data_IF_737412608724
#
_entry.id   IF_737412608724
#
_cell.length_a   1.000
_cell.length_b   1.000
_cell.length_c   1.000
_cell.angle_alpha   90.00
_cell.angle_beta   90.00
_cell.angle_gamma   90.00
#
_symmetry.space_group_name_H-M   'P 1'
#
loop_
_entity.id
_entity.type
_entity.pdbx_description
1 polymer ?
#
# COMPACT_ATOMS: atom_id res chain seq x y z
N UNK A 1 2.98 -7.04 -8.31
CA UNK A 1 2.98 -7.94 -9.42
C UNK A 1 3.80 -7.16 -10.61
N UNK A 2 4.13 -8.57 -10.97
CA UNK A 2 4.63 -8.84 -13.00
C UNK A 2 3.67 -7.59 -13.46
N UNK A 3 2.90 -7.90 -13.62
CA UNK A 3 1.81 -7.08 -14.76
C UNK A 3 1.34 -5.41 -14.24
N UNK A 4 2.37 -4.78 -13.00
CA UNK A 4 2.48 -3.81 -12.52
C UNK A 4 3.86 -3.15 -12.29
N UNK A 5 4.89 -4.04 -12.61
CA UNK A 5 6.25 -3.29 -12.96
C UNK A 5 6.49 -2.19 -13.10
N UNK A 6 5.80 -1.53 -14.70
CA UNK A 6 6.60 -0.34 -14.83
C UNK A 6 5.82 0.64 -13.95
N UNK A 7 4.74 0.45 -13.52
CA UNK A 7 3.93 1.62 -12.59
C UNK A 7 4.92 1.53 -11.54
N UNK A 8 5.84 0.77 -11.00
CA UNK A 8 6.96 1.23 -9.97
C UNK A 8 8.02 2.58 -10.24
N UNK A 9 8.20 2.79 -11.87
CA UNK A 9 8.45 3.66 -12.37
C UNK A 9 8.46 5.15 -11.94
N UNK A 10 6.54 4.96 -11.94
CA UNK A 10 6.26 6.28 -11.27
C UNK A 10 6.27 6.85 -9.82
N UNK A 11 6.19 5.79 -9.32
CA UNK A 11 6.80 5.66 -7.66
C UNK A 11 7.69 5.94 -7.10
N UNK A 12 9.09 5.17 -8.06
CA UNK A 12 10.23 5.38 -7.89
C UNK A 12 10.67 6.88 -7.88
N UNK A 13 10.08 7.56 -9.14
CA UNK A 13 10.60 8.78 -9.43
C UNK A 13 9.85 9.97 -8.22
N UNK A 14 8.70 9.49 -7.54
CA UNK A 14 8.07 10.11 -6.65
C UNK A 14 9.33 9.94 -5.40
N UNK A 15 9.49 8.97 -4.84
CA UNK A 15 10.38 8.80 -4.17
C UNK A 15 12.14 9.45 -4.45
N UNK A 16 12.57 9.41 -4.89
CA UNK A 16 13.29 10.38 -5.56
C UNK A 16 13.68 11.70 -5.54
N UNK A 17 12.49 12.05 -6.10
CA UNK A 17 12.09 13.54 -5.73
C UNK A 17 12.00 14.10 -4.54
N UNK A 18 11.26 13.27 -3.89
CA UNK A 18 10.38 13.30 -2.15
C UNK A 18 12.17 13.19 -1.33
N UNK A 19 13.64 12.49 -1.91
CA UNK A 19 14.63 13.13 -0.65
C UNK A 19 15.02 14.10 -0.73
N UNK A 20 14.73 15.10 -1.68
CA UNK A 20 15.32 16.90 -1.87
C UNK A 20 14.26 17.40 -0.70
N UNK A 21 13.44 16.65 0.04
CA UNK A 21 12.17 17.64 0.71
C UNK A 21 12.53 17.43 2.12
N UNK A 22 13.51 16.01 2.33
CA UNK A 22 13.46 15.19 3.71
C UNK A 22 14.31 15.93 4.82
N UNK A 23 14.15 15.71 6.12
CA UNK A 23 15.14 16.54 7.07
C UNK A 23 16.53 15.53 7.14
N UNK A 24 17.37 16.52 7.10
CA UNK A 24 18.69 15.54 6.92
C UNK A 24 18.93 14.39 8.10
N UNK A 25 18.24 14.80 9.45
CA UNK A 25 18.58 13.41 10.43
C UNK A 25 17.34 12.74 9.83
N UNK A 26 16.35 12.39 8.83
CA UNK A 26 15.41 11.44 8.66
C UNK A 26 16.33 10.13 7.93
N UNK A 27 16.37 8.90 8.27
CA UNK A 27 16.53 8.21 7.37
C UNK A 27 15.60 7.04 6.33
N UNK A 28 15.90 6.59 5.62
CA UNK A 28 14.60 6.47 4.89
C UNK A 28 15.49 4.76 4.53
N UNK A 29 14.88 3.92 4.86
CA UNK A 29 14.82 2.40 4.14
C UNK A 29 13.76 2.25 2.66
N UNK A 30 14.48 1.36 1.94
CA UNK A 30 13.49 1.54 0.70
C UNK A 30 13.21 -0.44 0.92
N UNK A 31 12.40 -1.27 1.02
CA UNK A 31 12.45 -2.62 -0.01
C UNK A 31 11.25 -3.16 -0.94
N UNK A 32 11.58 -2.47 -1.40
CA UNK A 32 10.74 -2.83 -2.64
C UNK A 32 10.81 -4.55 -3.44
N UNK A 33 9.58 -4.76 -3.80
CA UNK A 33 9.64 -6.12 -3.98
C UNK A 33 9.09 -6.46 -5.47
N UNK A 34 9.38 -7.57 -5.98
CA UNK A 34 9.60 -7.87 -7.45
C UNK A 34 8.68 -9.64 -7.19
N UNK A 35 7.74 -9.89 -7.19
CA UNK A 35 7.16 -11.11 -6.90
C UNK A 35 6.75 -11.77 -8.62
N UNK A 36 7.51 -12.79 -8.71
CA UNK A 36 7.99 -13.50 -9.90
C UNK A 36 7.12 -15.11 -9.51
N UNK A 37 5.86 -15.30 -8.45
CA UNK A 37 5.63 -16.39 -8.42
C UNK A 37 4.95 -17.38 -9.15
N UNK A 38 5.42 -18.43 -9.19
CA UNK A 38 4.55 -19.51 -10.18
C UNK A 38 3.15 -19.97 -9.98
N UNK A 39 2.87 -19.62 -8.37
CA UNK A 39 1.36 -19.55 -8.64
C UNK A 39 0.38 -18.83 -9.22
N UNK A 40 1.09 -17.48 -9.49
CA UNK A 40 0.93 -16.09 -10.07
C UNK A 40 0.71 -16.59 -11.83
N UNK A 41 1.63 -17.02 -12.54
CA UNK A 41 1.98 -16.69 -13.71
C UNK A 41 2.49 -18.33 -14.16
N UNK A 42 2.25 -18.96 -15.44
CA UNK A 42 2.50 -19.95 -15.79
C UNK A 42 3.46 -19.73 -17.05
N UNK A 43 5.20 -19.84 -16.22
CA UNK A 43 6.76 -19.09 -16.60
C UNK A 43 6.82 -20.36 -17.72
N UNK A 44 6.22 -21.30 -18.00
CA UNK A 44 6.87 -22.34 -19.58
C UNK A 44 5.72 -21.60 -20.68
N UNK A 45 4.80 -21.38 -20.55
CA UNK A 45 4.17 -20.53 -21.27
C UNK A 45 3.81 -19.11 -21.42
N UNK A 46 4.48 -18.43 -20.52
CA UNK A 46 4.73 -17.14 -20.77
C UNK A 46 5.72 -16.36 -21.47
N UNK A 47 5.18 -15.16 -22.76
CA UNK A 47 6.06 -14.66 -23.51
C UNK A 47 7.45 -13.79 -22.88
N UNK A 48 7.40 -13.80 -21.50
CA UNK A 48 8.22 -12.98 -20.92
C UNK A 48 8.88 -13.60 -20.49
N UNK A 49 10.29 -13.26 -20.11
CA UNK A 49 11.25 -14.33 -19.47
C UNK A 49 11.00 -13.40 -17.98
N UNK A 50 11.33 -14.70 -16.69
CA UNK A 50 11.72 -13.77 -15.35
C UNK A 50 13.12 -12.91 -15.44
N UNK A 51 14.31 -13.16 -16.10
CA UNK A 51 15.05 -12.48 -16.66
C UNK A 51 14.99 -10.77 -16.77
N UNK A 52 13.96 -10.94 -17.88
CA UNK A 52 13.48 -9.76 -18.38
C UNK A 52 12.72 -8.87 -17.33
N UNK A 53 12.14 -9.54 -16.87
CA UNK A 53 11.15 -8.80 -15.56
C UNK A 53 12.45 -8.40 -14.27
N UNK A 54 13.10 -9.11 -14.20
CA UNK A 54 14.38 -8.88 -12.78
C UNK A 54 15.48 -7.60 -13.69
N UNK A 55 15.77 -8.18 -14.55
CA UNK A 55 16.36 -6.75 -15.51
C UNK A 55 15.68 -5.46 -15.61
N UNK A 56 14.37 -4.92 -15.77
CA UNK A 56 13.87 -3.89 -15.65
C UNK A 56 13.61 -3.27 -14.71
N UNK A 57 13.23 -4.51 -13.70
CA UNK A 57 13.08 -3.54 -11.95
C UNK A 57 14.32 -3.51 -11.45
N UNK A 58 16.03 -4.08 -11.91
CA UNK A 58 16.70 -3.49 -11.45
C UNK A 58 17.39 -2.19 -11.98
N UNK A 59 16.75 -2.20 -13.26
CA UNK A 59 16.76 -0.66 -14.24
C UNK A 59 16.04 0.68 -13.04
N UNK A 60 14.90 0.33 -12.70
CA UNK A 60 13.98 1.32 -11.88
C UNK A 60 14.63 1.46 -10.46
N UNK A 61 15.19 0.34 -10.06
CA UNK A 61 16.06 0.39 -8.93
C UNK A 61 16.90 1.96 -8.46
N UNK A 62 17.77 2.19 -10.04
CA UNK A 62 18.35 2.92 -10.29
C UNK A 62 17.83 4.55 -9.56
N UNK A 63 16.91 4.55 -9.57
CA UNK A 63 15.85 5.75 -9.22
C UNK A 63 16.42 6.08 -7.92
N UNK A 64 16.47 4.99 -7.15
CA UNK A 64 16.17 4.92 -5.34
C UNK A 64 17.72 4.95 -5.40
N UNK A 65 18.81 5.31 -5.55
CA UNK A 65 20.32 4.79 -5.60
C UNK A 65 20.39 6.36 -4.66
N UNK A 66 20.00 6.86 -3.88
CA UNK A 66 19.91 7.99 -3.42
C UNK A 66 19.49 7.48 -1.59
N UNK A 67 18.72 6.33 -1.64
CA UNK A 67 18.22 5.48 -0.26
C UNK A 67 19.12 4.56 -0.05
N UNK A 68 18.89 3.67 1.53
CA UNK A 68 19.05 2.42 1.51
C UNK A 68 17.84 1.92 0.69
N UNK A 69 18.42 0.82 0.16
CA UNK A 69 18.07 -0.37 -0.66
C UNK A 69 17.84 -1.26 -0.87
N UNK A 70 16.72 -2.32 -0.18
CA UNK A 70 17.05 -3.66 -0.05
C UNK A 70 16.08 -4.06 -0.88
N UNK A 71 16.30 -4.43 -2.23
CA UNK A 71 15.66 -5.23 -3.19
C UNK A 71 15.10 -6.81 -3.00
N UNK A 72 14.06 -7.46 -3.03
CA UNK A 72 13.18 -8.33 -2.99
C UNK A 72 12.89 -9.43 -3.92
N UNK A 73 13.15 -10.25 -4.76
CA UNK A 73 12.71 -10.68 -5.86
C UNK A 73 12.47 -12.48 -5.44
N UNK A 74 11.05 -12.83 -5.43
CA UNK A 74 10.41 -13.86 -5.26
C UNK A 74 10.17 -14.43 -6.47
N UNK A 75 10.41 -15.46 -6.26
CA UNK A 75 10.26 -16.93 -7.23
C UNK A 75 9.70 -18.08 -6.47
N UNK A 76 8.95 -18.10 -5.39
CA UNK A 76 8.45 -19.17 -4.88
C UNK A 76 7.25 -19.83 -5.08
N UNK A 77 6.39 -20.60 -5.21
CA UNK A 77 5.17 -21.12 -5.52
C UNK A 77 3.96 -20.27 -4.38
N UNK A 78 4.15 -19.39 -3.58
CA UNK A 78 2.81 -19.18 -2.65
C UNK A 78 2.86 -17.42 -3.49
N UNK A 79 1.53 -16.93 -3.24
CA UNK A 79 0.83 -15.64 -3.89
C UNK A 79 1.56 -14.73 -3.03
N UNK A 80 1.95 -14.91 -2.14
CA UNK A 80 2.09 -13.50 -1.05
C UNK A 80 3.45 -13.40 -0.27
N UNK A 81 4.54 -14.68 -0.60
CA UNK A 81 5.73 -15.19 -0.06
C UNK A 81 6.86 -13.53 -0.16
N UNK A 82 6.42 -12.73 -1.21
CA UNK A 82 7.37 -11.72 -1.28
C UNK A 82 6.88 -10.81 -0.32
N UNK A 83 5.76 -10.62 0.67
CA UNK A 83 5.53 -10.06 1.60
C UNK A 83 6.25 -10.33 3.36
N UNK A 84 6.43 -11.73 3.46
CA UNK A 84 7.35 -12.07 4.40
C UNK A 84 8.53 -12.09 3.95
N UNK A 85 9.29 -12.00 2.73
CA UNK A 85 10.64 -11.54 2.54
C UNK A 85 11.00 -9.99 3.08
N UNK A 86 9.73 -9.17 2.06
CA UNK A 86 9.98 -7.82 3.15
C UNK A 86 9.79 -7.47 4.43
N UNK A 87 8.63 -7.81 4.78
CA UNK A 87 8.76 -7.97 6.43
C UNK A 87 10.24 -8.60 6.96
N UNK A 88 10.60 -9.72 6.88
CA UNK A 88 11.84 -9.89 7.09
C UNK A 88 13.74 -8.81 6.89
N UNK A 89 13.20 -8.25 6.13
CA UNK A 89 14.27 -7.34 5.75
C UNK A 89 14.24 -6.15 6.25
N UNK A 90 13.01 -5.94 7.61
CA UNK A 90 12.93 -4.62 7.40
C UNK A 90 13.46 -4.77 9.05
N UNK A 91 14.57 -3.77 9.03
CA UNK A 91 15.27 -3.12 10.34
C UNK A 91 14.18 -3.04 11.72
N UNK A 92 14.70 -3.61 12.10
CA UNK A 92 14.02 -3.88 13.68
C UNK A 92 14.25 -2.48 14.42
N UNK A 93 15.03 -1.19 13.70
CA UNK A 93 15.42 0.02 14.41
C UNK A 93 14.26 1.76 13.80
N UNK A 94 13.38 1.26 13.44
CA UNK A 94 12.29 1.87 12.47
C UNK A 94 11.72 2.77 13.56
N UNK A 95 11.39 3.71 13.56
CA UNK A 95 10.16 4.62 14.29
C UNK A 95 8.78 4.41 13.49
N UNK A 96 8.93 3.97 12.11
CA UNK A 96 7.41 4.18 11.40
C UNK A 96 7.60 3.18 10.35
N UNK A 97 6.57 2.94 9.98
CA UNK A 97 6.71 1.59 8.37
C UNK A 97 5.51 2.03 7.73
N UNK A 98 6.03 2.46 6.05
CA UNK A 98 4.85 2.92 5.39
C UNK A 98 5.13 1.68 4.04
N UNK A 99 3.78 1.25 4.27
CA UNK A 99 3.60 0.47 3.02
C UNK A 99 2.96 1.18 1.83
N UNK A 100 3.20 1.40 0.88
CA UNK A 100 3.19 1.75 -0.84
C UNK A 100 3.27 0.66 -1.82
N UNK A 101 1.96 0.78 -2.30
CA UNK A 101 1.17 0.37 -4.20
C UNK A 101 2.66 1.03 -4.76
N UNK A 102 2.34 -0.16 -6.11
CA UNK A 102 3.73 0.61 -6.96
C UNK A 102 2.70 1.68 -7.98
N UNK A 103 1.55 1.55 -8.09
CA UNK A 103 1.01 2.21 -8.72
C UNK A 103 -0.23 3.57 -8.16
N UNK A 104 0.51 4.17 -7.37
CA UNK A 104 -0.05 4.98 -6.48
C UNK A 104 0.68 6.49 -7.04
N UNK A 105 0.29 7.47 -7.31
CA UNK A 105 0.82 8.69 -8.04
C UNK A 105 0.46 9.32 -6.55
N UNK A 106 1.70 10.23 -6.05
CA UNK A 106 1.78 11.24 -5.00
C UNK A 106 2.70 12.36 -5.62
N UNK A 107 2.63 13.33 -4.23
CA UNK A 107 3.67 14.28 -4.24
C UNK A 107 4.84 14.15 -3.65
N UNK A 108 6.26 15.30 -4.55
CA UNK A 108 7.55 14.93 -3.93
C UNK A 108 7.52 15.45 -2.01
N UNK A 109 6.17 15.64 -1.76
CA UNK A 109 6.08 16.54 -0.26
C UNK A 109 5.54 15.82 0.35
N UNK A 110 4.21 14.89 -0.04
CA UNK A 110 4.10 13.90 0.76
C UNK A 110 5.00 13.17 1.77
N UNK A 111 5.69 12.45 1.62
CA UNK A 111 6.69 11.67 2.19
C UNK A 111 7.02 12.27 3.62
N UNK A 112 8.14 13.46 3.63
CA UNK A 112 8.02 14.23 3.93
C UNK A 112 7.05 14.52 5.08
N UNK A 113 6.42 15.26 4.48
CA UNK A 113 5.07 16.08 5.42
C UNK A 113 4.39 14.60 6.40
N UNK A 114 4.15 13.19 5.88
CA UNK A 114 3.66 12.03 6.84
C UNK A 114 4.38 12.26 7.61
N UNK A 115 5.61 11.76 7.29
CA UNK A 115 7.07 11.61 8.57
C UNK A 115 6.73 12.65 9.61
N UNK A 116 7.07 14.25 9.47
CA UNK A 116 6.66 15.18 10.14
C UNK A 116 5.60 15.32 10.73
N UNK A 117 4.58 15.15 10.31
CA UNK A 117 2.95 14.78 11.08
C UNK A 117 2.92 13.75 11.85
N UNK A 118 3.55 12.57 11.37
CA UNK A 118 3.54 11.60 12.32
C UNK A 118 4.23 11.92 14.08
N UNK A 119 5.34 12.60 13.77
CA UNK A 119 6.02 13.00 14.91
C UNK A 119 5.28 13.59 15.93
N UNK A 120 3.95 14.24 15.41
CA UNK A 120 2.99 14.96 16.36
C UNK A 120 1.97 14.13 17.43
N UNK A 121 2.22 13.07 16.82
CA UNK A 121 0.75 12.11 16.96
C UNK A 121 1.26 11.22 18.54
N UNK A 122 0.44 12.21 19.42
CA UNK A 122 0.65 11.16 20.44
C UNK A 122 0.06 10.07 21.15
N UNK A 123 -0.33 9.11 20.19
CA UNK A 123 -1.93 8.33 20.14
C UNK A 123 -0.74 6.76 19.97
N UNK A 124 -0.87 5.80 20.99
CA UNK A 124 -0.32 4.72 20.94
C UNK A 124 -0.22 3.56 19.69
N UNK A 125 -1.28 3.78 19.15
CA UNK A 125 -1.63 2.56 17.91
C UNK A 125 -1.82 4.04 17.02
N UNK A 126 -1.43 3.89 15.83
CA UNK A 126 -1.79 5.09 15.54
C UNK A 126 -1.60 4.26 13.64
N UNK A 127 -2.30 4.41 12.67
CA UNK A 127 -1.95 4.81 11.27
C UNK A 127 -2.38 6.52 10.89
N UNK A 128 -1.63 6.95 10.14
CA UNK A 128 -1.60 7.69 9.15
C UNK A 128 -1.83 8.06 7.75
N UNK A 129 -2.55 8.26 7.16
CA UNK A 129 -2.80 8.38 5.36
C UNK A 129 -3.51 9.76 4.87
N UNK A 130 -2.80 9.87 3.82
CA UNK A 130 -3.01 10.73 3.03
C UNK A 130 -4.39 11.08 2.72
N UNK A 131 -5.03 11.77 2.13
CA UNK A 131 -6.40 11.93 1.33
C UNK A 131 -6.04 11.05 -0.09
N UNK A 132 -7.21 10.54 -0.44
CA UNK A 132 -7.23 9.86 -2.17
C UNK A 132 -8.14 10.40 -2.39
N UNK A 133 -7.95 10.61 -4.32
CA UNK A 133 -8.66 11.16 -5.11
C UNK A 133 -10.20 10.35 -4.65
N UNK A 134 -10.67 9.63 -5.26
CA UNK A 134 -11.79 9.12 -5.09
C UNK A 134 -11.67 7.76 -5.13
N UNK A 135 -12.47 6.82 -4.52
CA UNK A 135 -12.48 5.51 -4.64
C UNK A 135 -14.60 5.03 -5.30
N UNK A 136 -14.48 3.91 -5.47
CA UNK A 136 -15.66 3.65 -6.22
C UNK A 136 -16.80 3.64 -5.95
N UNK A 137 -16.77 3.84 -4.36
CA UNK A 137 -17.66 4.04 -3.49
C UNK A 137 -18.04 4.35 -2.81
N UNK A 138 -19.04 4.86 -2.03
CA UNK A 138 -19.31 6.02 -1.01
C UNK A 138 -18.56 5.27 0.41
N UNK A 139 -18.09 4.72 0.53
CA UNK A 139 -17.62 4.02 1.79
C UNK A 139 -16.27 4.57 2.07
N UNK A 140 -15.98 5.10 1.06
CA UNK A 140 -14.66 5.82 1.32
C UNK A 140 -14.65 7.49 1.48
N UNK A 141 -16.04 7.89 1.21
CA UNK A 141 -15.98 9.49 1.38
C UNK A 141 -15.48 10.00 2.36
N UNK A 142 -14.95 9.29 3.83
CA UNK A 142 -14.24 10.21 5.18
C UNK A 142 -12.90 10.70 4.76
N UNK A 143 -12.33 9.58 3.65
CA UNK A 143 -10.51 9.85 2.93
C UNK A 143 -10.45 10.38 2.05
N UNK A 144 -11.52 10.43 1.12
CA UNK A 144 -11.68 11.59 -0.19
C UNK A 144 -11.57 12.94 0.50
N UNK A 145 -10.38 12.93 -1.13
CA UNK A 145 -10.78 14.68 -0.91
C UNK A 145 -11.35 15.36 -1.15
N UNK A 146 -12.04 16.57 -0.13
CA UNK A 146 -12.85 17.50 -0.35
C UNK A 146 -13.20 17.74 -1.50
N UNK A 147 -12.60 18.10 -2.61
CA UNK A 147 -12.71 18.68 -4.35
C UNK A 147 -13.44 17.59 -4.86
N UNK A 148 -13.47 16.35 -4.71
CA UNK A 148 -13.88 15.30 -5.19
C UNK A 148 -15.27 14.40 -4.78
N UNK A 149 -15.54 14.47 -3.63
CA UNK A 149 -16.29 13.83 -3.00
C UNK A 149 -17.86 13.89 -3.99
N UNK A 150 -17.92 15.06 -4.61
CA UNK A 150 -19.48 15.35 -5.30
C UNK A 150 -18.87 14.67 -6.63
N UNK A 151 -17.82 13.83 -7.49
CA UNK A 151 -17.74 13.22 -8.52
C UNK A 151 -18.19 12.08 -8.49
N UNK A 152 -19.28 12.03 -9.73
CA UNK A 152 -20.13 10.75 -9.27
C UNK A 152 -19.09 9.52 -9.74
N UNK A 153 -19.36 8.81 -8.87
CA UNK A 153 -18.47 6.94 -8.72
C UNK A 153 -18.68 6.59 -10.18
N UNK A 154 -19.33 6.30 -10.77
CA UNK A 154 -19.26 5.86 -12.45
C UNK A 154 -18.38 6.61 -12.94
N UNK A 155 -17.87 7.87 -12.43
CA UNK A 155 -17.12 9.08 -13.20
C UNK A 155 -15.95 8.60 -12.46
N UNK A 156 -15.75 8.47 -11.46
CA UNK A 156 -14.05 8.92 -11.23
C UNK A 156 -13.10 8.27 -11.55
N UNK A 157 -12.96 7.76 -12.80
CA UNK A 157 -12.25 6.91 -13.34
C UNK A 157 -12.12 7.17 -14.93
N UNK A 158 -13.03 8.01 -15.26
CA UNK A 158 -13.11 8.46 -16.64
C UNK A 158 -12.26 9.87 -16.87
N UNK A 159 -11.89 10.26 -15.86
CA UNK A 159 -10.76 11.24 -15.85
C UNK A 159 -9.64 11.28 -16.94
N UNK A 160 -8.90 11.95 -17.73
CA UNK A 160 -7.59 11.57 -18.08
C UNK A 160 -6.25 11.84 -17.16
N UNK A 161 -5.69 10.86 -17.02
CA UNK A 161 -4.84 10.31 -15.93
C UNK A 161 -3.66 12.04 -15.79
N UNK A 162 -3.23 12.77 -17.02
CA UNK A 162 -2.79 13.49 -17.08
C UNK A 162 -3.60 15.02 -15.91
N UNK A 163 -4.55 14.83 -16.75
CA UNK A 163 -5.44 16.33 -16.35
C UNK A 163 -5.81 16.19 -15.12
N UNK A 164 -5.83 14.67 -14.28
CA UNK A 164 -6.23 14.63 -13.01
C UNK A 164 -5.24 14.82 -11.90
N UNK A 165 -3.82 15.01 -12.44
CA UNK A 165 -2.68 15.26 -11.79
C UNK A 165 -1.95 16.30 -12.09
N UNK A 166 -2.47 16.74 -13.21
CA UNK A 166 -2.18 18.22 -13.51
C UNK A 166 -2.92 19.36 -12.43
N UNK A 167 -4.43 19.09 -12.11
CA UNK A 167 -5.50 19.37 -11.32
C UNK A 167 -5.53 19.34 -9.45
N UNK A 168 -4.72 18.16 -9.00
CA UNK A 168 -4.68 17.91 -8.00
C UNK A 168 -3.77 19.17 -7.27
N UNK A 169 -4.07 19.87 -6.42
CA UNK A 169 -4.07 20.15 -5.43
C UNK A 169 -3.32 19.96 -4.36
N UNK A 170 -1.76 19.60 -4.65
CA UNK A 170 -1.12 19.15 -2.92
C UNK A 170 -0.52 20.53 -2.65
N UNK A 171 -1.09 20.55 -1.53
CA UNK A 171 0.06 21.31 -0.67
C UNK A 171 1.17 21.17 0.03
N UNK A 172 2.52 22.03 -0.03
CA UNK A 172 3.65 21.54 0.32
C UNK A 172 3.99 22.50 1.62
N UNK A 173 3.13 22.91 2.33
CA UNK A 173 2.97 23.10 3.85
C UNK A 173 1.95 23.18 4.50
N UNK A 174 0.72 23.59 4.00
CA UNK A 174 -0.63 23.48 4.71
C UNK A 174 -1.11 22.19 4.85
N UNK A 175 -1.10 20.97 5.78
CA UNK A 175 -1.16 20.03 6.19
C UNK A 175 -2.27 20.16 7.49
N UNK A 176 -2.88 19.16 7.83
CA UNK A 176 -3.37 18.87 8.92
C UNK A 176 -3.96 17.97 8.87
N UNK A 177 -3.80 17.66 10.66
CA UNK A 177 -4.29 15.82 10.67
C UNK A 177 -5.70 15.82 11.32
N UNK A 178 -6.29 15.13 10.93
CA UNK A 178 -8.16 14.78 11.31
C UNK A 178 -8.03 13.41 11.41
N UNK A 179 -8.80 13.36 12.32
CA UNK A 179 -9.01 11.62 12.95
C UNK A 179 -10.18 11.10 12.43
N UNK A 180 -10.11 10.04 11.67
CA UNK A 180 -11.43 8.99 11.08
C UNK A 180 -12.31 8.59 12.49
N UNK A 181 -13.64 8.64 11.90
CA UNK A 181 -14.39 8.12 12.79
C UNK A 181 -14.09 6.76 12.55
N UNK A 182 -14.22 5.96 11.53
CA UNK A 182 -13.28 4.62 11.47
C UNK A 182 -12.28 4.06 10.56
N UNK A 183 -11.52 3.36 10.66
CA UNK A 183 -10.50 2.96 9.69
C UNK A 183 -10.86 2.68 8.65
N UNK A 184 -10.06 3.55 7.76
CA UNK A 184 -10.19 3.22 6.63
C UNK A 184 -8.70 3.28 5.75
N UNK A 185 -7.77 2.42 6.12
CA UNK A 185 -6.56 2.49 5.78
C UNK A 185 -6.80 1.01 4.67
N UNK A 186 -6.35 1.01 3.58
CA UNK A 186 -6.28 0.13 2.40
C UNK A 186 -5.13 -0.17 1.71
N UNK A 187 -3.95 0.30 2.47
CA UNK A 187 -2.46 -0.65 2.01
C UNK A 187 -2.18 0.28 0.66
N UNK A 188 -3.02 1.69 0.34
CA UNK A 188 -2.39 2.00 -0.95
C UNK A 188 -0.78 3.06 -0.26
N UNK A 189 -1.00 3.69 0.70
CA UNK A 189 0.34 4.50 1.05
C UNK A 189 -0.13 4.82 2.87
N UNK A 190 0.19 4.13 3.10
CA UNK A 190 0.03 4.22 4.51
C UNK A 190 1.12 4.15 5.63
N UNK A 191 1.16 5.06 6.48
CA UNK A 191 2.37 4.99 7.48
C UNK A 191 1.72 4.79 8.90
N UNK A 192 2.83 3.83 9.42
CA UNK A 192 1.87 2.95 10.66
C UNK A 192 3.35 3.26 11.68
N UNK A 193 3.00 3.72 12.82
CA UNK A 193 3.79 3.38 13.61
C UNK A 193 4.79 2.29 14.19
N UNK A 194 5.79 2.11 15.16
CA UNK A 194 6.43 0.66 15.30
C UNK A 194 4.90 0.07 15.63
N UNK A 195 4.83 1.06 17.26
CA UNK A 195 3.72 -0.18 17.78
C UNK A 195 2.25 -0.35 17.24
N UNK A 196 1.70 0.03 16.37
CA UNK A 196 0.78 -0.33 15.73
C UNK A 196 1.49 -1.27 14.58
N UNK A 197 2.44 -1.17 14.13
CA UNK A 197 2.87 -2.04 12.15
C UNK A 197 3.09 -3.75 13.38
N UNK A 198 3.84 -3.69 14.05
CA UNK A 198 4.16 -5.03 14.84
C UNK A 198 3.19 -5.81 16.51
N UNK A 199 2.18 -5.07 16.43
CA UNK A 199 1.05 -5.25 17.29
C UNK A 199 -0.25 -5.59 16.81
N UNK A 200 -0.57 -4.78 15.94
CA UNK A 200 -2.17 -4.42 15.75
C UNK A 200 -2.29 -4.82 14.35
N UNK A 201 -1.02 -4.99 13.62
CA UNK A 201 -1.00 -5.36 12.13
C UNK A 201 -0.65 -7.10 12.00
N UNK A 202 -1.44 -7.46 11.90
CA UNK A 202 -1.11 -8.97 12.15
C UNK A 202 -0.62 -9.42 10.50
N UNK A 203 0.38 -9.51 10.59
CA UNK A 203 1.44 -10.21 9.27
C UNK A 203 1.10 -11.63 9.52
N UNK A 204 0.35 -12.24 9.06
CA UNK A 204 -0.07 -13.50 9.50
C UNK A 204 0.98 -14.69 8.07
N UNK A 205 1.79 -15.42 8.64
CA UNK A 205 2.54 -16.57 7.95
C UNK A 205 1.71 -17.29 7.51
N UNK A 206 0.97 -17.81 8.12
CA UNK A 206 -0.60 -18.32 7.56
C UNK A 206 -1.17 -17.53 5.99
N UNK A 207 -1.57 -16.41 6.16
CA UNK A 207 -2.12 -15.77 5.12
C UNK A 207 -1.53 -15.90 4.10
N UNK A 208 -2.79 -17.19 3.21
CA UNK A 208 -2.46 -17.75 2.41
C UNK A 208 -2.54 -16.68 1.13
N UNK A 209 -2.35 -15.30 1.51
CA UNK A 209 -3.13 -14.04 0.44
C UNK A 209 -4.38 -14.33 -0.16
N UNK A 210 -5.08 -14.58 0.10
CA UNK A 210 -6.55 -14.66 -0.18
C UNK A 210 -7.37 -13.64 0.17
N UNK A 211 -7.38 -12.51 -0.31
CA UNK A 211 -7.98 -11.19 -0.11
C UNK A 211 -7.01 -10.08 0.45
N UNK A 212 -7.88 -9.10 0.23
CA UNK A 212 -7.05 -7.63 0.98
C UNK A 212 -6.84 -7.86 2.12
N UNK A 213 -5.19 -8.09 2.91
CA UNK A 213 -4.80 -8.15 4.28
C UNK A 213 -5.29 -6.97 4.64
N UNK A 214 -5.63 -5.71 4.34
CA UNK A 214 -5.88 -4.43 4.62
C UNK A 214 -7.24 -4.75 5.51
N UNK A 215 -8.36 -5.21 4.90
CA UNK A 215 -9.38 -5.33 5.31
C UNK A 215 -9.32 -6.42 6.63
N UNK A 216 -8.83 -7.53 6.52
CA UNK A 216 -8.37 -8.11 7.98
C UNK A 216 -7.72 -7.49 9.44
N UNK A 217 -6.60 -6.68 8.84
CA UNK A 217 -5.85 -5.95 9.65
C UNK A 217 -7.04 -4.80 10.26
N UNK A 218 -8.26 -4.48 9.14
CA UNK A 218 -9.36 -3.44 9.76
C UNK A 218 -9.91 -4.06 11.13
N UNK A 219 -10.12 -4.93 10.37
CA UNK A 219 -11.63 -5.47 11.74
C UNK A 219 -10.90 -5.98 12.78
N UNK A 220 -9.56 -6.51 12.62
CA UNK A 220 -8.91 -6.99 13.76
C UNK A 220 -8.42 -5.81 15.10
N UNK A 221 -8.35 -4.63 14.62
CA UNK A 221 -8.05 -2.94 14.62
C UNK A 221 -9.59 -2.87 15.26
N UNK A 222 -10.30 -2.67 14.69
CA UNK A 222 -11.93 -2.06 14.74
C UNK A 222 -12.46 -2.82 15.92
N UNK A 223 -12.22 -4.08 16.05
CA UNK A 223 -12.27 -5.16 17.24
C UNK A 223 -11.06 -4.77 18.68
N UNK A 224 -10.23 -4.15 18.63
CA UNK A 224 -9.69 -4.13 19.61
C UNK A 224 -9.81 -2.75 20.14
N UNK A 225 -9.91 -1.57 18.94
CA UNK A 225 -10.78 -0.40 19.60
C UNK A 225 -11.70 -0.44 20.13
N UNK A 226 -12.36 -1.64 19.94
CA UNK A 226 -14.14 -1.44 21.03
C UNK A 226 -13.90 -2.28 21.90
N UNK A 227 -12.66 -2.80 22.48
CA UNK A 227 -12.12 -3.43 24.09
C UNK A 227 -11.65 -2.35 24.54
N UNK A 228 -11.19 -0.89 23.67
CA UNK A 228 -10.65 -0.16 25.08
C UNK A 228 -9.15 -0.21 24.22
N UNK A 229 -8.21 -0.27 23.78
CA UNK A 229 -6.97 -0.24 22.89
C UNK A 229 -7.07 1.31 22.81
N UNK A 230 -6.13 1.83 22.64
CA UNK A 230 -5.69 3.51 22.31
C UNK A 230 -5.45 3.02 21.09
N UNK A 231 -6.32 3.47 19.65
CA UNK A 231 -5.81 2.91 17.99
C UNK A 231 -6.65 3.96 18.04
N UNK A 232 -6.09 4.51 17.03
CA UNK A 232 -6.52 6.03 16.21
C UNK A 232 -6.26 6.28 14.63
N UNK A 233 -6.43 5.94 13.72
CA UNK A 233 -6.24 6.30 12.15
C UNK A 233 -6.48 8.11 11.83
N UNK A 234 -5.05 8.58 11.36
CA UNK A 234 -5.18 10.25 10.75
C UNK A 234 -5.44 10.01 9.43
N UNK A 235 -5.86 11.44 9.00
CA UNK A 235 -5.85 11.83 8.03
C UNK A 235 -4.70 12.73 7.71
N UNK A 236 -4.06 13.24 6.76
CA UNK A 236 -3.30 13.75 6.32
C UNK A 236 -3.89 14.69 5.15
N UNK A 237 -4.34 15.73 5.46
CA UNK A 237 -5.24 16.89 4.86
C UNK A 237 -4.70 17.50 4.21
N UNK A 238 -4.41 17.92 2.63
CA UNK A 238 -3.69 18.81 1.98
C UNK A 238 -3.10 17.72 1.08
N UNK A 239 -2.84 16.35 1.08
CA UNK A 239 -2.28 15.74 -0.16
C UNK A 239 -3.21 14.76 -0.15
N UNK A 240 -3.50 14.74 -1.20
CA UNK A 240 -4.21 13.76 -1.82
C UNK A 240 -2.80 12.65 -2.90
N UNK A 241 -3.26 11.67 -2.82
CA UNK A 241 -3.12 10.23 -4.03
C UNK A 241 -4.04 10.07 -4.58
N UNK A 242 -3.24 9.27 -5.92
CA UNK A 242 -4.25 9.30 -6.84
C UNK A 242 -4.22 7.48 -7.54
N UNK A 243 -4.72 6.45 -7.22
CA UNK A 243 -3.98 4.98 -7.41
C UNK A 243 -4.23 5.08 -9.30
N UNK A 244 -3.27 4.67 -10.05
CA UNK A 244 -3.23 4.63 -11.67
C UNK A 244 -4.29 3.62 -11.82
N UNK A 245 -4.98 3.40 -12.60
CA UNK A 245 -6.01 2.68 -13.03
C UNK A 245 -5.67 0.98 -13.93
N UNK A 246 -5.27 0.46 -12.68
CA UNK A 246 -4.83 -1.42 -12.48
C UNK A 246 -5.57 -2.07 -12.60
N UNK A 247 -7.27 -1.73 -11.81
CA UNK A 247 -8.05 -2.24 -11.65
C UNK A 247 -8.92 -2.82 -12.78
N UNK A 248 -9.72 -3.64 -12.26
CA UNK A 248 -10.45 -4.10 -13.43
C UNK A 248 -11.67 -3.71 -14.31
N UNK A 249 -11.57 -2.78 -13.59
CA UNK A 249 -12.46 -1.34 -14.29
C UNK A 249 -11.78 -0.57 -15.75
N UNK A 250 -10.55 -1.10 -15.79
CA UNK A 250 -9.62 -0.07 -16.33
C UNK A 250 -8.63 -0.93 -17.03
N UNK A 251 -9.08 -2.08 -18.21
CA UNK A 251 -7.71 -2.63 -18.53
C UNK A 251 -6.88 -2.34 -19.02
N UNK A 252 -6.10 -1.08 -18.78
CA UNK A 252 -5.15 -0.21 -19.57
C UNK A 252 -3.79 -0.45 -19.08
N UNK A 253 -2.79 0.30 -20.23
CA UNK A 253 -1.97 0.63 -20.12
C UNK A 253 -1.17 -0.92 -19.64
N UNK A 254 0.01 -0.62 -19.15
CA UNK A 254 1.02 -1.85 -18.60
C UNK A 254 0.32 -2.80 -18.06
N UNK A 255 -0.24 -2.81 -17.02
CA UNK A 255 -1.17 -3.70 -17.12
C UNK A 255 -1.63 -5.27 -18.03
N UNK A 256 -2.35 -4.40 -18.95
CA UNK A 256 -2.91 -5.34 -20.16
C UNK A 256 -1.68 -5.74 -20.88
N UNK A 257 -1.23 -4.62 -20.96
CA UNK A 257 0.00 -5.38 -22.20
C UNK A 257 1.12 -7.23 -21.21
N UNK A 258 1.01 -6.77 -19.91
CA UNK A 258 1.57 -7.67 -19.36
C UNK A 258 1.16 -8.88 -19.14
N UNK A 259 -0.25 -8.59 -18.68
CA UNK A 259 -1.55 -9.54 -18.71
C UNK A 259 -1.66 -10.67 -20.08
N UNK A 260 -1.57 -9.70 -21.37
CA UNK A 260 -1.33 -10.63 -22.38
C UNK A 260 -0.22 -11.62 -22.81
N UNK A 261 0.93 -10.88 -22.03
CA UNK A 261 2.04 -11.83 -22.24
C UNK A 261 2.75 -12.82 -21.08
N UNK A 262 2.13 -12.47 -20.49
CA UNK A 262 2.16 -13.38 -19.22
C UNK A 262 1.29 -14.54 -19.01
N UNK A 263 1.39 -15.40 -19.22
CA UNK A 263 -0.12 -16.26 -19.05
C UNK A 263 -0.16 -16.59 -17.45
N UNK A 264 -1.19 -15.69 -17.03
CA UNK A 264 -1.43 -15.55 -15.61
C UNK A 264 -2.10 -17.31 -15.54
N UNK A 265 -1.73 -17.94 -14.16
CA UNK A 265 -3.05 -18.88 -13.80
C UNK A 265 -4.27 -18.81 -13.57
N UNK A 266 -5.54 -19.30 -14.09
CA UNK A 266 -6.57 -19.20 -12.96
C UNK A 266 -6.67 -18.82 -11.70
N UNK A 267 -6.56 -17.98 -11.52
CA UNK A 267 -5.80 -18.04 -9.71
C UNK A 267 -7.89 -18.03 -8.98
N UNK A 268 -8.21 -18.88 -7.96
CA UNK A 268 -9.65 -18.71 -8.18
C UNK A 268 -10.02 -17.48 -7.34
N UNK A 269 -11.27 -16.96 -7.32
CA UNK A 269 -11.52 -15.71 -6.69
C UNK A 269 -11.22 -15.37 -5.72
N UNK A 270 -10.55 -14.58 -5.47
CA UNK A 270 -9.51 -14.40 -4.19
C UNK A 270 -10.71 -13.38 -2.97
N UNK A 271 -11.44 -12.46 -3.68
CA UNK A 271 -12.12 -12.48 -2.31
C UNK A 271 -13.48 -13.06 -1.68
N UNK A 272 -14.39 -14.69 -2.97
CA UNK A 272 -14.96 -15.84 -2.02
C UNK A 272 -14.32 -16.12 -1.45
N UNK A 273 -12.76 -16.82 -1.63
CA UNK A 273 -12.07 -17.36 -0.43
C UNK A 273 -11.71 -17.08 0.15
N UNK A 274 -11.42 -15.42 0.40
CA UNK A 274 -10.97 -14.43 1.76
C UNK A 274 -12.56 -14.59 2.12
N UNK A 275 -13.61 -14.14 2.01
CA UNK A 275 -14.98 -14.21 2.38
C UNK A 275 -15.53 -15.68 3.20
N UNK A 276 -15.11 -16.65 2.41
CA UNK A 276 -15.39 -17.88 3.26
C UNK A 276 -14.06 -18.12 4.91
N UNK A 277 -13.26 -17.38 4.51
CA UNK A 277 -12.00 -17.78 5.87
C UNK A 277 -11.58 -16.45 6.49
N UNK A 278 -12.42 -15.61 6.30
CA UNK A 278 -12.81 -14.13 7.09
C UNK A 278 -12.80 -14.23 8.70
N UNK A 279 -13.88 -15.00 9.27
CA UNK A 279 -14.07 -15.12 9.97
C UNK A 279 -12.63 -15.90 10.95
N UNK A 280 -12.73 -16.84 10.53
CA UNK A 280 -11.08 -17.62 11.45
C UNK A 280 -10.21 -16.90 11.10
N UNK A 281 -9.23 -15.94 10.00
CA UNK A 281 -8.76 -15.05 10.10
C UNK A 281 -8.67 -13.66 11.19
N UNK A 282 -9.85 -13.26 11.35
CA UNK A 282 -10.28 -12.51 12.36
C UNK A 282 -9.73 -13.10 13.99
N UNK A 283 -10.71 -13.96 13.80
CA UNK A 283 -10.52 -14.99 15.18
C UNK A 283 -8.68 -15.26 15.67
N UNK A 284 -8.13 -15.87 14.58
CA UNK A 284 -6.53 -15.76 14.96
C UNK A 284 -5.90 -14.89 14.72
N UNK A 285 -6.01 -13.59 14.36
CA UNK A 285 -5.60 -12.28 14.64
C UNK A 285 -6.04 -11.62 15.71
N UNK A 286 -7.55 -11.89 16.71
CA UNK A 286 -7.56 -11.46 17.80
C UNK A 286 -7.03 -12.34 18.95
N UNK A 287 -7.04 -13.72 18.60
CA UNK A 287 -5.77 -14.58 19.29
C UNK A 287 -4.50 -14.00 19.39
N UNK A 288 -3.93 -13.61 17.85
CA UNK A 288 -2.63 -13.28 18.54
C UNK A 288 -2.48 -11.74 19.48
N UNK A 289 -3.36 -10.76 19.35
CA UNK A 289 -3.59 -9.98 20.59
C UNK A 289 -3.40 -10.23 21.62
N UNK A 290 -4.29 -11.28 22.10
CA UNK A 290 -4.38 -11.58 23.18
C UNK A 290 -2.79 -12.79 23.74
N UNK A 291 -2.62 -12.92 22.94
CA UNK A 291 -1.17 -13.38 23.19
C UNK A 291 -0.26 -12.88 23.04
N UNK A 292 -0.14 -11.50 23.04
CA UNK A 292 0.61 -10.35 23.16
C UNK A 292 0.46 -9.40 24.30
N UNK A 293 -0.61 -9.65 24.96
CA UNK A 293 -1.45 -9.30 26.02
C UNK A 293 -1.77 -7.70 25.88
N UNK A 294 -2.32 -7.37 24.58
CA UNK A 294 -2.73 -6.32 23.95
C UNK A 294 -4.19 -6.24 24.19
N UNK A 295 -4.92 -6.98 24.48
CA UNK A 295 -6.26 -7.55 24.71
C UNK A 295 -6.39 -8.32 26.07
#
# INVERSE_FOLDING_TARGET
MPWELDYALLSFTQFKKSKYYLDENDTIEINPSLNLSSYLVNWEKSKISKDLLISRFNQYLKLLGDYKVTPIIYEGDELYGHLDHQRDAISSEVDFYISVCPDMYFSEHLLPLLISSSKQIDTKYFVLTPEIYKMWDNTWDEITNQDYLNVPYDDWNKGDIFDIRSNMKNSDKDVTLETTMRSKWAGWFDLFNKEMYENLVPIQQDWNGYGPWDWFSLMVTEYAKSKGVDFQQYILRGQTIFEYPVGPLLDGGFTKIYKDLLHINDVPNQRQLFESKMEDNVNKGIQLLHNKKIL
#
